data_IF_104119388952
#
_entry.id   IF_104119388952
#
_cell.length_a   1.000
_cell.length_b   1.000
_cell.length_c   1.000
_cell.angle_alpha   90.00
_cell.angle_beta   90.00
_cell.angle_gamma   90.00
#
_symmetry.space_group_name_H-M   'P 1'
#
loop_
_entity.id
_entity.type
_entity.pdbx_description
1 polymer ?
#
# COMPACT_ATOMS: atom_id res chain seq x y z
N UNK A 1 6.15 -0.35 -3.48
CA UNK A 1 6.16 -1.64 -4.70
C UNK A 1 5.26 -1.25 -5.62
N UNK A 2 4.99 -2.41 -6.64
CA UNK A 2 4.10 -2.36 -7.97
C UNK A 2 2.37 -2.52 -7.15
N UNK A 3 1.12 -2.21 -7.54
CA UNK A 3 -0.02 -2.42 -6.92
C UNK A 3 -0.20 -3.67 -6.93
N UNK A 4 -0.35 -4.75 -7.47
CA UNK A 4 -0.79 -5.89 -7.30
C UNK A 4 -0.14 -6.18 -5.86
N UNK A 5 1.06 -5.89 -5.61
CA UNK A 5 2.12 -6.58 -4.22
C UNK A 5 0.95 -5.73 -3.03
N UNK A 6 0.80 -4.44 -3.05
CA UNK A 6 0.19 -3.75 -2.24
C UNK A 6 -0.78 -4.14 -1.85
N UNK A 7 -2.08 -4.26 -2.68
CA UNK A 7 -3.37 -5.23 -2.90
C UNK A 7 -3.57 -6.67 -1.86
N UNK A 8 -2.26 -7.38 -2.49
CA UNK A 8 -2.29 -8.85 -1.66
C UNK A 8 -1.84 -8.51 -0.03
N UNK A 9 -1.18 -7.39 0.02
CA UNK A 9 -0.33 -7.45 1.81
C UNK A 9 -1.90 -6.81 2.24
N UNK A 10 -2.69 -5.98 1.61
CA UNK A 10 -3.77 -5.53 2.51
C UNK A 10 -4.83 -6.59 2.74
N UNK A 11 -5.06 -7.43 1.92
CA UNK A 11 -5.35 -8.82 2.15
C UNK A 11 -5.21 -9.77 2.64
N UNK A 12 -3.95 -10.47 2.55
CA UNK A 12 -3.48 -10.69 3.50
C UNK A 12 -3.51 -10.55 5.05
N UNK A 13 -3.19 -9.55 5.46
CA UNK A 13 -3.03 -8.75 7.04
C UNK A 13 -4.77 -8.56 7.06
N UNK A 14 -5.85 -8.62 6.22
CA UNK A 14 -7.04 -8.64 6.98
C UNK A 14 -7.75 -10.30 6.84
N UNK A 15 -7.11 -11.13 6.30
CA UNK A 15 -7.32 -12.86 6.39
C UNK A 15 -6.77 -13.00 7.90
N UNK A 16 -5.42 -12.32 8.04
CA UNK A 16 -4.77 -11.94 9.02
C UNK A 16 -5.38 -11.65 10.83
N UNK A 17 -6.06 -10.62 10.42
CA UNK A 17 -6.69 -10.21 11.71
C UNK A 17 -7.91 -11.20 11.64
N UNK A 18 -8.56 -11.27 11.04
CA UNK A 18 -9.93 -12.10 11.13
C UNK A 18 -9.75 -13.20 11.94
N UNK A 19 -8.64 -14.12 11.37
CA UNK A 19 -8.15 -15.26 11.72
C UNK A 19 -7.88 -15.20 13.47
N UNK A 20 -7.28 -14.05 13.50
CA UNK A 20 -6.71 -14.00 14.97
C UNK A 20 -7.39 -13.09 15.68
N UNK A 21 -8.34 -12.63 15.63
CA UNK A 21 -9.04 -11.49 16.34
C UNK A 21 -10.66 -12.42 16.24
N UNK A 22 -10.92 -13.23 15.65
CA UNK A 22 -12.58 -13.94 15.34
C UNK A 22 -13.49 -13.04 15.61
N UNK A 23 -13.73 -11.72 15.29
CA UNK A 23 -14.54 -11.08 15.38
C UNK A 23 -15.85 -10.82 15.34
N UNK A 24 -16.77 -10.88 16.37
CA UNK A 24 -18.10 -11.42 16.07
C UNK A 24 -19.28 -10.40 14.50
N UNK A 25 -18.35 -10.56 13.65
CA UNK A 25 -19.23 -9.97 12.53
C UNK A 25 -19.99 -11.15 11.54
N UNK A 26 -20.81 -11.01 11.01
CA UNK A 26 -21.49 -11.56 10.11
C UNK A 26 -20.87 -11.85 8.76
N UNK A 27 -20.84 -12.89 8.00
CA UNK A 27 -20.68 -13.27 6.52
C UNK A 27 -20.73 -12.24 5.73
N UNK A 28 -21.08 -11.40 5.34
CA UNK A 28 -21.50 -10.12 5.00
C UNK A 28 -20.42 -9.15 5.24
N UNK A 29 -19.87 -8.49 6.23
CA UNK A 29 -19.49 -8.20 6.99
C UNK A 29 -17.77 -8.47 6.85
N UNK A 30 -17.43 -9.64 7.03
CA UNK A 30 -16.31 -10.21 6.86
C UNK A 30 -16.04 -10.15 5.23
N UNK A 31 -16.58 -10.64 4.64
CA UNK A 31 -16.49 -10.45 3.20
C UNK A 31 -15.81 -8.74 2.80
N UNK A 32 -16.73 -7.87 3.26
CA UNK A 32 -16.40 -6.16 3.34
C UNK A 32 -15.11 -6.08 3.66
N UNK A 33 -14.87 -6.47 5.10
CA UNK A 33 -13.47 -6.45 5.41
C UNK A 33 -12.67 -6.85 4.51
N UNK A 34 -12.20 -8.04 4.02
CA UNK A 34 -11.63 -8.13 3.04
C UNK A 34 -11.41 -7.83 1.76
N UNK A 35 -12.53 -7.44 1.07
CA UNK A 35 -12.21 -6.28 0.19
C UNK A 35 -11.88 -4.88 0.45
N UNK A 36 -12.19 -4.22 1.37
CA UNK A 36 -11.93 -3.03 1.76
C UNK A 36 -10.02 -3.24 1.88
N UNK A 37 -9.72 -4.09 3.18
CA UNK A 37 -8.63 -4.61 3.37
C UNK A 37 -7.69 -4.79 2.04
N UNK A 38 -8.18 -5.27 1.22
CA UNK A 38 -7.36 -5.15 0.09
C UNK A 38 -7.41 -3.98 -0.69
N UNK A 39 -8.07 -3.18 -0.60
CA UNK A 39 -7.94 -1.83 -1.20
C UNK A 39 -7.46 -0.89 -0.77
N UNK A 40 -7.02 -0.95 0.64
CA UNK A 40 -6.47 0.06 1.87
C UNK A 40 -4.98 -0.29 1.81
N UNK A 41 -4.35 -1.61 1.11
CA UNK A 41 -3.13 -1.62 0.82
C UNK A 41 -2.32 -0.85 0.05
N UNK A 42 -3.19 -0.06 -0.68
CA UNK A 42 -3.15 0.72 -1.95
C UNK A 42 -3.39 1.90 -1.88
N UNK A 43 -4.14 2.31 -0.86
CA UNK A 43 -4.64 3.83 -0.24
C UNK A 43 -3.47 4.78 -0.57
N UNK A 44 -2.39 4.45 -0.31
CA UNK A 44 -1.30 5.52 -0.11
C UNK A 44 -1.09 5.71 -1.29
N UNK A 45 -0.71 4.60 -1.72
CA UNK A 45 -0.69 5.23 -3.85
C UNK A 45 -1.64 6.24 -4.70
N UNK A 46 -2.38 6.35 -3.47
CA UNK A 46 -3.88 7.20 -4.67
C UNK A 46 -3.04 8.44 -4.98
N UNK A 47 -2.72 8.91 -4.65
CA UNK A 47 -1.48 10.11 -4.98
C UNK A 47 -0.82 9.99 -6.13
N UNK A 48 -0.41 8.62 -6.70
CA UNK A 48 0.63 8.79 -8.01
C UNK A 48 -0.26 8.62 -8.99
N UNK A 49 -1.60 8.65 -8.76
CA UNK A 49 -2.62 8.25 -9.79
C UNK A 49 -2.87 9.76 -10.06
N UNK A 50 -2.86 10.95 -8.77
CA UNK A 50 -3.14 12.06 -8.97
C UNK A 50 -2.08 12.73 -10.09
N UNK A 51 -1.10 12.85 -9.18
CA UNK A 51 0.57 13.23 -9.91
C UNK A 51 0.38 12.40 -11.38
N UNK A 52 0.28 11.56 -11.75
CA UNK A 52 0.33 10.81 -13.05
C UNK A 52 -0.65 11.56 -14.07
N UNK A 53 -1.62 11.72 -13.51
CA UNK A 53 -3.18 12.26 -15.07
C UNK A 53 -2.83 13.91 -14.40
N UNK A 54 -2.01 14.63 -13.71
CA UNK A 54 -1.53 15.85 -13.60
C UNK A 54 -0.82 16.47 -14.79
N UNK A 55 -0.03 15.15 -14.22
CA UNK A 55 1.82 15.68 -14.98
C UNK A 55 2.63 14.43 -16.31
N UNK A 56 1.59 13.48 -16.47
CA UNK A 56 1.73 12.38 -17.27
C UNK A 56 3.36 11.69 -16.75
N UNK A 57 3.62 11.90 -15.36
CA UNK A 57 4.60 11.41 -14.51
C UNK A 57 4.64 10.99 -13.34
N UNK A 58 5.31 10.07 -12.61
CA UNK A 58 5.37 10.16 -11.44
C UNK A 58 5.94 11.17 -9.83
N UNK A 59 6.07 11.82 -10.62
CA UNK A 59 7.31 13.09 -10.24
C UNK A 59 7.17 14.49 -10.40
N UNK A 60 6.92 15.66 -9.49
CA UNK A 60 6.89 16.96 -10.40
C UNK A 60 8.03 17.42 -11.21
N UNK A 61 8.11 18.02 -12.21
CA UNK A 61 8.91 18.15 -12.97
C UNK A 61 9.77 19.74 -12.32
N UNK A 62 9.40 20.42 -12.20
CA UNK A 62 9.88 21.36 -11.50
C UNK A 62 10.45 21.15 -10.19
N UNK A 63 10.26 20.13 -9.50
CA UNK A 63 10.99 20.22 -7.98
C UNK A 63 11.57 18.87 -7.17
N UNK A 64 11.51 18.10 -7.89
CA UNK A 64 11.97 16.55 -7.99
C UNK A 64 10.61 15.80 -6.83
N UNK A 65 9.45 16.37 -6.59
CA UNK A 65 8.68 15.78 -5.51
C UNK A 65 8.22 14.50 -6.30
N UNK A 66 8.67 13.52 -5.65
CA UNK A 66 8.40 12.30 -5.61
C UNK A 66 6.88 12.16 -5.02
N UNK A 67 5.90 11.32 -5.27
CA UNK A 67 4.33 11.17 -4.31
C UNK A 67 4.57 10.34 -3.46
N UNK A 68 5.39 10.03 -2.46
CA UNK A 68 6.18 9.70 -1.68
C UNK A 68 6.35 10.78 -0.54
N UNK A 69 6.56 11.90 -0.94
CA UNK A 69 6.70 13.23 -0.07
C UNK A 69 5.08 13.80 0.75
N UNK A 70 4.08 12.92 -0.05
CA UNK A 70 2.65 13.80 0.60
C UNK A 70 2.27 12.95 1.60
N UNK A 71 1.01 13.82 2.11
CA UNK A 71 0.81 13.33 3.41
C UNK A 71 0.24 12.29 3.73
N UNK A 72 -0.29 11.29 2.71
CA UNK A 72 -0.62 10.10 2.35
C UNK A 72 0.30 9.06 2.74
N UNK A 73 1.90 9.49 2.81
CA UNK A 73 2.85 8.41 2.92
C UNK A 73 3.60 9.20 4.47
N UNK A 74 2.97 9.58 5.16
CA UNK A 74 2.97 10.07 6.86
C UNK A 74 2.28 8.72 7.97
N UNK A 75 3.11 8.15 8.32
CA UNK A 75 2.57 6.89 9.09
C UNK A 75 1.70 6.72 10.39
N UNK A 76 2.33 8.40 11.05
CA UNK A 76 1.90 9.13 11.69
C UNK A 76 0.63 9.57 11.66
N UNK A 77 0.31 10.36 11.17
CA UNK A 77 -1.23 10.78 10.38
C UNK A 77 -2.11 9.29 10.18
N UNK A 78 -2.00 8.15 9.59
CA UNK A 78 -2.36 7.05 9.36
C UNK A 78 -2.87 6.87 11.21
N UNK A 79 -1.72 6.39 11.93
CA UNK A 79 -2.26 5.84 13.22
C UNK A 79 -2.92 6.84 14.08
N UNK A 80 -3.24 8.16 13.77
CA UNK A 80 -4.33 9.44 14.86
C UNK A 80 -5.06 8.55 13.91
N UNK A 81 -5.81 8.82 12.83
CA UNK A 81 -7.16 8.81 12.23
C UNK A 81 -7.39 7.73 12.61
N UNK A 82 -7.13 6.26 12.24
CA UNK A 82 -7.36 5.02 12.48
C UNK A 82 -7.81 4.43 13.85
N UNK A 83 -6.83 5.09 14.66
CA UNK A 83 -6.81 5.31 16.51
C UNK A 83 -7.81 5.87 16.61
N UNK A 84 -8.49 6.86 16.07
CA UNK A 84 -9.57 7.78 16.55
C UNK A 84 -10.72 6.84 16.04
N UNK A 85 -11.00 6.49 14.87
CA UNK A 85 -12.24 5.47 14.42
C UNK A 85 -11.83 4.31 15.44
N UNK A 86 -11.05 3.70 15.80
CA UNK A 86 -10.82 2.56 16.49
C UNK A 86 -11.33 2.57 18.02
N UNK A 87 -11.01 3.96 18.18
CA UNK A 87 -11.36 4.11 19.68
C UNK A 87 -12.76 5.08 19.98
N UNK A 88 -12.98 5.67 19.07
CA UNK A 88 -15.04 5.94 19.07
C UNK A 88 -15.70 5.75 19.16
N UNK A 89 -15.13 4.76 17.57
CA UNK A 89 -16.23 4.10 17.22
C UNK A 89 -17.36 2.95 18.23
N UNK A 90 -18.84 3.04 18.17
CA UNK A 90 -19.26 1.92 19.32
C UNK A 90 -19.63 1.02 18.32
N UNK A 91 -19.77 1.04 16.79
CA UNK A 91 -19.96 0.16 15.94
C UNK A 91 -18.76 -1.01 15.69
N UNK A 92 -18.95 -2.26 15.55
CA UNK A 92 -18.18 -3.26 15.69
C UNK A 92 -17.20 -3.71 14.18
N UNK A 93 -18.14 -3.02 13.12
CA UNK A 93 -17.98 -3.60 12.03
C UNK A 93 -16.82 -2.46 11.77
N UNK A 94 -17.55 -0.90 12.45
CA UNK A 94 -16.22 0.77 12.21
C UNK A 94 -15.27 -0.24 12.26
N UNK A 95 -14.95 -0.15 13.71
CA UNK A 95 -14.15 -0.49 14.79
C UNK A 95 -12.49 -1.45 13.93
N UNK A 96 -13.31 -2.54 13.28
CA UNK A 96 -12.72 -3.86 12.62
C UNK A 96 -12.01 -3.05 11.22
N UNK A 97 -13.39 -1.79 10.63
CA UNK A 97 -12.95 -1.40 9.35
C UNK A 97 -11.34 -0.40 9.27
N UNK A 98 -11.37 0.49 10.76
CA UNK A 98 -10.62 1.45 10.68
C UNK A 98 -8.84 0.51 11.62
N UNK A 99 -9.09 -1.04 12.04
CA UNK A 99 -8.25 -1.60 12.43
C UNK A 99 -7.12 -2.31 10.93
N UNK A 100 -8.67 -2.80 9.87
CA UNK A 100 -8.47 -3.28 8.74
C UNK A 100 -7.60 -2.10 8.06
N UNK A 101 -7.77 -0.86 7.75
CA UNK A 101 -7.69 0.41 7.19
C UNK A 101 -6.06 0.33 8.33
N UNK A 102 -5.93 0.94 9.15
CA UNK A 102 -4.56 0.56 9.16
C UNK A 102 -3.76 -0.11 9.36
N UNK A 103 -3.75 -1.71 9.40
CA UNK A 103 -3.28 -2.86 8.63
C UNK A 103 -2.85 -2.90 7.38
N UNK A 104 -4.01 -2.59 6.64
CA UNK A 104 -3.54 -2.36 4.70
C UNK A 104 -2.11 -0.81 5.13
N UNK A 105 -2.62 -0.13 5.49
CA UNK A 105 -1.67 0.93 5.28
C UNK A 105 -0.54 0.50 5.89
N UNK A 106 -0.18 -0.02 6.88
CA UNK A 106 1.15 -0.20 7.30
C UNK A 106 1.52 -1.33 6.74
N UNK A 107 0.83 -2.21 6.20
CA UNK A 107 1.55 -3.14 4.81
C UNK A 107 2.32 -2.26 4.00
N UNK A 108 1.48 -1.65 3.36
CA UNK A 108 1.80 -0.50 2.64
C UNK A 108 3.30 0.10 2.44
N UNK A 109 3.53 0.68 3.80
CA UNK A 109 4.49 1.40 4.14
C UNK A 109 6.14 0.55 4.51
N UNK A 110 5.10 -0.69 5.07
CA UNK A 110 6.46 -1.50 5.32
C UNK A 110 7.20 -2.37 4.29
N UNK A 111 6.04 -2.67 3.14
CA UNK A 111 6.97 -2.68 1.65
C UNK A 111 7.40 -2.21 1.05
N UNK A 112 7.26 -0.42 1.32
CA UNK A 112 7.91 0.86 0.84
C UNK A 112 9.63 0.89 1.43
N UNK A 113 9.38 0.32 2.69
CA UNK A 113 10.51 0.84 3.38
C UNK A 113 11.54 -0.35 2.97
N UNK A 114 11.18 -1.36 2.10
CA UNK A 114 11.80 -2.33 1.67
C UNK A 114 12.80 -1.43 0.89
N UNK A 115 12.33 -0.81 0.06
CA UNK A 115 13.65 -0.10 -1.00
C UNK A 115 13.15 1.54 -1.11
N UNK A 116 12.13 2.22 -1.06
CA UNK A 116 12.50 3.42 -1.26
C UNK A 116 11.84 4.13 -0.31
N UNK A 117 11.03 3.74 0.81
CA UNK A 117 11.57 4.52 2.11
C UNK A 117 9.77 5.35 2.05
N UNK A 118 9.92 5.66 3.48
CA UNK A 118 8.56 6.36 4.21
C UNK A 118 9.11 7.26 5.33
N UNK A 119 8.28 8.00 5.28
CA UNK A 119 8.30 9.13 5.97
C UNK A 119 7.82 8.65 7.67
N UNK A 120 8.54 7.72 7.90
CA UNK A 120 8.08 7.33 9.45
C UNK A 120 8.00 8.64 10.65
N UNK A 121 8.77 9.46 10.43
CA UNK A 121 8.54 10.43 11.68
C UNK A 121 8.24 11.50 11.11
N UNK A 122 7.43 11.88 10.08
CA UNK A 122 6.58 12.88 9.56
C UNK A 122 5.22 13.14 10.60
N UNK A 123 5.55 14.25 11.55
CA UNK A 123 5.87 15.51 10.84
C UNK A 123 7.17 16.17 11.49
N UNK A 124 7.33 15.30 12.17
CA UNK A 124 9.29 15.80 13.24
C UNK A 124 9.90 15.96 12.08
N UNK A 125 9.95 14.92 11.15
CA UNK A 125 11.30 14.89 10.40
C UNK A 125 10.39 14.12 8.79
N UNK A 126 11.15 14.91 7.87
CA UNK A 126 10.85 14.33 6.19
C UNK A 126 11.58 13.67 5.60
N UNK A 127 12.73 13.01 6.59
CA UNK A 127 13.66 12.11 5.86
C UNK A 127 12.48 10.31 5.52
N UNK A 128 13.13 10.20 4.23
CA UNK A 128 12.33 8.77 4.13
C UNK A 128 13.21 7.78 4.68
N UNK A 129 13.42 6.78 5.12
CA UNK A 129 13.52 5.37 5.87
C UNK A 129 13.41 4.08 4.92
N UNK A 130 14.89 3.74 4.68
CA UNK A 130 14.32 2.33 3.65
C UNK A 130 15.67 1.54 4.34
N UNK A 131 15.49 0.09 3.77
CA UNK A 131 16.47 -0.47 4.60
C UNK A 131 17.63 -1.05 3.40
N UNK A 132 16.73 -0.62 2.13
CA UNK A 132 17.99 -0.31 0.59
C UNK A 132 17.37 0.67 -0.08
N UNK A 133 17.90 1.55 0.15
CA UNK A 133 17.97 2.47 -1.17
C UNK A 133 18.75 2.20 -2.46
N UNK A 134 17.67 2.54 -3.24
CA UNK A 134 18.41 2.09 -4.70
C UNK A 134 18.27 3.24 -5.59
N UNK A 135 17.74 4.39 -5.40
CA UNK A 135 18.04 5.66 -6.23
C UNK A 135 17.51 5.65 -7.43
N UNK A 136 16.39 4.38 -7.36
CA UNK A 136 15.38 4.12 -8.85
C UNK A 136 15.28 5.36 -9.70
N UNK A 137 16.22 5.94 -10.44
CA UNK A 137 15.56 7.22 -11.22
C UNK A 137 15.19 6.48 -12.53
N UNK A 138 13.89 6.07 -12.56
CA UNK A 138 13.09 5.86 -13.78
C UNK A 138 13.12 7.53 -14.54
N UNK A 139 14.38 7.65 -15.47
CA UNK A 139 13.88 8.40 -16.16
C UNK A 139 12.51 8.65 -17.31
N UNK A 140 11.07 8.04 -17.12
CA UNK A 140 9.95 8.36 -17.71
C UNK A 140 9.26 9.39 -17.98
N UNK A 141 9.69 10.13 -18.50
CA UNK A 141 8.69 11.31 -18.86
C UNK A 141 7.93 11.36 -20.06
N UNK A 142 6.75 11.90 -19.75
CA UNK A 142 5.36 12.09 -20.58
C UNK A 142 4.99 11.11 -21.73
N UNK A 143 4.77 9.82 -20.90
CA UNK A 143 4.31 8.91 -21.43
C UNK A 143 2.64 8.45 -21.43
N UNK A 144 1.96 8.32 -22.06
CA UNK A 144 0.59 7.47 -22.24
C UNK A 144 0.65 6.49 -21.20
N UNK A 145 -0.60 6.55 -19.96
CA UNK A 145 -0.48 5.66 -19.32
C UNK A 145 0.19 4.17 -19.14
N UNK A 146 -0.79 3.36 -20.27
CA UNK A 146 0.11 1.99 -20.59
C UNK A 146 1.18 1.75 -20.87
N UNK A 147 1.88 2.61 -21.43
CA UNK A 147 3.75 2.72 -22.00
C UNK A 147 3.94 3.37 -20.59
N UNK A 148 3.44 4.33 -19.92
CA UNK A 148 4.32 4.29 -18.49
C UNK A 148 4.54 3.48 -17.63
N UNK A 149 3.29 2.56 -17.77
CA UNK A 149 2.88 1.17 -16.55
C UNK A 149 4.19 0.16 -17.19
N UNK A 150 4.27 -0.46 -18.60
CA UNK A 150 4.50 -1.16 -19.03
C UNK A 150 6.53 -1.11 -19.14
N UNK A 151 6.95 0.73 -19.62
CA UNK A 151 8.24 0.56 -18.90
C UNK A 151 8.62 0.35 -17.63
N UNK A 152 7.80 1.14 -16.65
CA UNK A 152 8.73 0.96 -15.31
C UNK A 152 8.14 -0.36 -15.05
N UNK A 153 7.32 -1.31 -15.02
CA UNK A 153 7.42 -2.74 -14.83
C UNK A 153 9.14 -3.41 -15.65
N UNK A 154 9.10 -3.10 -16.95
CA UNK A 154 10.18 -3.41 -17.35
C UNK A 154 11.49 -2.78 -16.43
N UNK A 155 11.68 -1.61 -16.39
CA UNK A 155 12.83 -1.15 -15.28
C UNK A 155 13.08 -1.71 -13.83
N UNK A 156 11.67 -1.97 -13.26
CA UNK A 156 11.72 -2.83 -11.94
C UNK A 156 11.92 -4.25 -12.59
N UNK A 157 11.80 -4.67 -13.26
CA UNK A 157 12.21 -6.07 -13.41
C UNK A 157 13.69 -6.24 -13.71
N UNK A 158 14.31 -5.08 -14.53
CA UNK A 158 16.16 -5.34 -15.16
C UNK A 158 16.57 -4.76 -13.79
N UNK A 159 15.83 -4.16 -13.10
CA UNK A 159 16.73 -3.60 -12.01
C UNK A 159 16.69 -4.78 -10.90
N UNK A 160 16.04 -6.00 -11.14
CA UNK A 160 16.03 -6.87 -10.03
C UNK A 160 15.93 -6.43 -8.77
N UNK A 161 15.37 -5.87 -8.31
CA UNK A 161 14.71 -4.68 -6.86
C UNK A 161 14.29 -6.16 -6.28
N UNK A 162 15.03 -6.38 -4.64
CA UNK A 162 14.48 -6.91 -3.81
C UNK A 162 13.08 -7.02 -3.53
N UNK A 163 12.36 -5.81 -3.97
CA UNK A 163 10.97 -5.62 -3.95
C UNK A 163 10.26 -6.23 -4.67
N UNK A 164 10.79 -6.62 -6.11
CA UNK A 164 9.84 -6.90 -6.94
C UNK A 164 9.99 -8.44 -6.71
N UNK A 165 10.93 -9.17 -6.02
CA UNK A 165 10.23 -10.97 -5.77
C UNK A 165 9.40 -10.42 -4.15
N UNK A 166 9.65 -9.69 -3.42
CA UNK A 166 9.00 -9.39 -2.39
C UNK A 166 7.70 -9.68 -2.65
N UNK A 167 7.10 -8.85 -4.41
CA UNK A 167 6.20 -8.52 -4.39
C UNK A 167 5.42 -9.74 -4.62
N UNK A 168 6.07 -10.66 -6.13
CA UNK A 168 5.45 -12.03 -6.37
C UNK A 168 5.38 -12.77 -5.31
N UNK A 169 6.18 -13.50 -4.44
CA UNK A 169 5.86 -13.90 -3.14
C UNK A 169 4.69 -13.29 -2.26
N UNK A 170 4.34 -11.99 -2.30
CA UNK A 170 3.51 -11.84 -1.71
C UNK A 170 2.49 -12.04 -2.60
N UNK A 171 1.95 -11.52 -3.39
CA UNK A 171 0.99 -11.41 -4.14
C UNK A 171 0.45 -13.35 -4.74
N UNK A 172 1.35 -13.85 -4.62
CA UNK A 172 1.09 -15.70 -5.15
C UNK A 172 1.16 -16.13 -4.08
N UNK A 173 1.41 -15.58 -2.02
CA UNK A 173 0.68 -16.17 -1.06
C UNK A 173 -0.67 -15.39 -1.05
N UNK A 174 -1.01 -14.41 -1.45
CA UNK A 174 -1.95 -13.87 -1.34
C UNK A 174 -3.33 -14.73 -2.33
N UNK A 175 -3.07 -14.86 -3.39
CA UNK A 175 -3.60 -15.54 -4.60
C UNK A 175 -3.92 -17.38 -3.78
N UNK A 176 -3.05 -17.92 -3.03
CA UNK A 176 -2.82 -19.11 -2.73
C UNK A 176 -3.85 -19.32 -1.31
N UNK A 177 -4.16 -17.96 -0.86
CA UNK A 177 -4.62 -18.13 0.71
C UNK A 177 -6.32 -17.88 0.19
N UNK A 178 -6.30 -16.81 -0.77
CA UNK A 178 -7.71 -16.59 -1.56
C UNK A 178 -8.41 -17.94 -2.03
N UNK A 179 -7.48 -18.53 -2.96
CA UNK A 179 -7.98 -20.05 -3.34
C UNK A 179 -8.67 -21.13 -2.28
N UNK A 180 -7.69 -20.97 -1.35
CA UNK A 180 -8.27 -21.47 -0.53
C UNK A 180 -8.94 -21.40 0.70
N UNK A 181 -9.88 -20.41 0.64
CA UNK A 181 -10.92 -19.04 1.18
C UNK A 181 -12.39 -19.75 0.34
N UNK A 182 -11.92 -19.79 -0.88
CA UNK A 182 -13.05 -19.13 -1.59
C UNK A 182 -13.16 -20.49 -3.02
N UNK A 183 -12.69 -21.69 -2.93
CA UNK A 183 -12.68 -22.54 -4.08
C UNK A 183 -12.43 -24.08 -3.75
N UNK A 184 -12.26 -23.95 -2.52
CA UNK A 184 -11.17 -25.50 -1.93
C UNK A 184 -11.94 -25.62 -0.30
#
# INVERSE_FOLDING_TARGET
MIMPGHLAAGYLMTVGIIKFFKPELDASQLNWLLIWGTFFGMIPDLDAFYVFFKNREMTFKREEVDHRMFISHAPLLWLVLCGLVIFISQDLFIRYLGIVLLAGVFSHFILDSLQYGVMWLWPFKKDHYSIKNTDLKLGLVNDRFFNYWFRFIRCYYDKFTLTFWCEIVVTAVGMIVFLKTYLF
#
